data_IF_095806019939
#
_entry.id   IF_095806019939
#
_cell.length_a   1.000
_cell.length_b   1.000
_cell.length_c   1.000
_cell.angle_alpha   90.00
_cell.angle_beta   90.00
_cell.angle_gamma   90.00
#
_symmetry.space_group_name_H-M   'P 1'
#
loop_
_entity.id
_entity.type
_entity.pdbx_description
1 polymer ?
#
# COMPACT_ATOMS: atom_id res chain seq x y z
N UNK A 1 -41.64 -70.80 11.75
CA UNK A 1 -41.06 -69.28 12.76
C UNK A 1 -40.10 -68.80 12.11
N UNK A 2 -39.75 -67.90 11.36
CA UNK A 2 -38.70 -67.07 11.14
C UNK A 2 -38.26 -67.04 11.85
N UNK A 3 -36.43 -67.40 11.59
CA UNK A 3 -35.25 -66.75 12.71
C UNK A 3 -35.13 -65.36 12.58
N UNK A 4 -35.80 -64.98 14.14
CA UNK A 4 -35.61 -63.92 14.75
C UNK A 4 -34.41 -63.58 14.83
N UNK A 5 -33.19 -64.20 14.94
CA UNK A 5 -31.91 -64.07 15.32
C UNK A 5 -30.82 -63.43 14.19
N UNK A 6 -31.14 -63.86 12.89
CA UNK A 6 -30.93 -63.11 12.09
C UNK A 6 -30.65 -61.92 11.58
N UNK A 7 -31.72 -61.55 12.32
CA UNK A 7 -32.00 -59.89 12.54
C UNK A 7 -30.84 -59.04 13.10
N UNK A 8 -30.82 -59.32 14.03
CA UNK A 8 -29.97 -58.77 15.03
C UNK A 8 -28.60 -58.85 15.38
N UNK A 9 -27.76 -59.47 14.13
CA UNK A 9 -26.66 -59.93 13.91
C UNK A 9 -26.34 -58.91 12.77
N UNK A 10 -27.34 -58.89 11.78
CA UNK A 10 -27.32 -57.56 10.62
C UNK A 10 -27.17 -56.33 11.08
N UNK A 11 -27.29 -56.17 12.43
CA UNK A 11 -27.42 -54.26 12.37
C UNK A 11 -26.23 -54.47 13.33
N UNK A 12 -25.77 -55.38 13.87
CA UNK A 12 -24.25 -54.74 14.60
C UNK A 12 -23.27 -55.02 13.71
N UNK A 13 -23.31 -55.68 12.42
CA UNK A 13 -21.89 -55.45 12.21
C UNK A 13 -22.28 -54.63 11.02
N UNK A 14 -23.64 -53.98 10.35
CA UNK A 14 -23.68 -52.82 9.75
C UNK A 14 -22.93 -51.55 10.47
N UNK A 15 -23.62 -51.38 11.86
CA UNK A 15 -22.55 -49.94 12.55
C UNK A 15 -21.12 -50.43 13.02
N UNK A 16 -21.03 -51.39 12.62
CA UNK A 16 -19.36 -51.72 12.79
C UNK A 16 -18.54 -51.33 11.65
N UNK A 17 -18.94 -51.52 10.51
CA UNK A 17 -18.70 -51.49 8.64
C UNK A 17 -18.98 -50.09 9.04
N UNK A 18 -19.40 -49.11 9.23
CA UNK A 18 -19.52 -47.74 9.37
C UNK A 18 -19.01 -47.18 10.12
N UNK A 19 -18.41 -47.41 11.21
CA UNK A 19 -17.37 -46.93 12.81
C UNK A 19 -16.03 -47.23 11.42
N UNK A 20 -15.92 -48.27 10.99
CA UNK A 20 -14.59 -48.23 10.37
C UNK A 20 -14.36 -47.31 9.36
N UNK A 21 -15.66 -47.64 8.34
CA UNK A 21 -15.52 -46.69 7.58
C UNK A 21 -15.23 -45.13 7.82
N UNK A 22 -15.78 -44.36 8.93
CA UNK A 22 -15.67 -43.50 9.46
C UNK A 22 -13.97 -43.00 10.00
N UNK A 23 -13.42 -44.16 10.57
CA UNK A 23 -12.42 -44.04 11.20
C UNK A 23 -10.73 -43.82 9.99
N UNK A 24 -11.57 -44.84 9.11
CA UNK A 24 -10.40 -44.95 7.62
C UNK A 24 -10.71 -43.59 7.10
N UNK A 25 -11.63 -42.86 6.79
CA UNK A 25 -12.32 -41.63 6.30
C UNK A 25 -11.87 -40.60 6.95
N UNK A 26 -11.52 -40.45 8.39
CA UNK A 26 -10.63 -39.45 9.15
C UNK A 26 -9.20 -39.75 9.26
N UNK A 27 -9.03 -40.96 8.82
CA UNK A 27 -7.54 -40.98 9.09
C UNK A 27 -6.84 -40.48 7.93
N UNK A 28 -7.61 -40.97 6.36
CA UNK A 28 -7.27 -40.44 4.96
C UNK A 28 -7.07 -38.95 4.78
N UNK A 29 -8.54 -38.35 5.58
CA UNK A 29 -8.32 -36.80 5.64
C UNK A 29 -7.17 -36.35 6.47
N UNK A 30 -6.83 -36.71 7.90
CA UNK A 30 -6.16 -36.13 9.05
C UNK A 30 -4.55 -36.02 8.26
N UNK A 31 -4.12 -37.32 7.56
CA UNK A 31 -2.64 -37.33 7.11
C UNK A 31 -2.87 -36.12 5.96
N UNK A 32 -3.60 -36.14 5.49
CA UNK A 32 -3.16 -34.62 4.62
C UNK A 32 -3.05 -33.27 5.08
N UNK A 33 -4.00 -33.09 6.43
CA UNK A 33 -3.45 -31.65 6.94
C UNK A 33 -2.01 -31.51 7.64
N UNK A 34 -1.07 -32.23 7.44
CA UNK A 34 0.20 -32.44 7.92
C UNK A 34 0.94 -31.46 6.86
N UNK A 35 0.43 -31.65 5.76
CA UNK A 35 1.03 -30.79 4.66
C UNK A 35 0.88 -29.36 3.97
N UNK A 36 -0.44 -29.24 4.84
CA UNK A 36 -1.28 -27.85 4.61
C UNK A 36 -0.40 -26.82 5.74
N UNK A 37 0.19 -27.15 6.59
CA UNK A 37 0.92 -26.79 8.12
C UNK A 37 2.63 -26.17 7.11
N UNK A 38 2.74 -26.96 6.69
CA UNK A 38 4.12 -26.58 5.84
C UNK A 38 3.74 -25.61 4.66
N UNK A 39 2.95 -25.74 4.06
CA UNK A 39 2.51 -24.62 3.04
C UNK A 39 2.47 -23.12 3.34
N UNK A 40 1.80 -23.31 4.76
CA UNK A 40 1.38 -21.92 5.20
C UNK A 40 2.57 -21.10 6.23
N UNK A 41 3.45 -21.89 6.49
CA UNK A 41 4.88 -21.03 6.76
C UNK A 41 5.59 -20.55 5.50
N UNK A 42 5.98 -21.45 4.48
CA UNK A 42 5.94 -21.04 3.15
C UNK A 42 5.00 -19.96 2.47
N UNK A 43 4.39 -19.67 2.71
CA UNK A 43 3.41 -18.49 2.21
C UNK A 43 3.99 -17.42 2.87
N UNK A 44 3.65 -17.79 4.87
CA UNK A 44 4.09 -16.11 5.56
C UNK A 44 5.43 -16.07 5.51
N UNK A 45 6.34 -16.70 5.16
CA UNK A 45 8.01 -16.66 5.07
C UNK A 45 8.37 -15.50 3.66
N UNK A 46 7.17 -16.34 2.48
CA UNK A 46 7.31 -15.51 1.11
C UNK A 46 6.83 -14.00 1.41
N UNK A 47 5.50 -13.84 1.73
CA UNK A 47 4.78 -12.82 2.16
C UNK A 47 5.88 -11.67 3.12
N UNK A 48 6.78 -12.06 4.15
CA UNK A 48 7.33 -11.61 4.90
C UNK A 48 8.84 -10.77 4.17
N UNK A 49 9.25 -11.66 3.49
CA UNK A 49 10.36 -11.20 2.43
C UNK A 49 9.47 -10.46 1.76
N UNK A 50 8.88 -10.69 0.79
CA UNK A 50 8.08 -9.42 -0.02
C UNK A 50 7.94 -7.88 0.62
N UNK A 51 7.46 -8.14 2.06
CA UNK A 51 6.97 -6.97 2.44
C UNK A 51 8.73 -5.94 2.90
N UNK A 52 9.59 -6.85 3.52
CA UNK A 52 10.87 -6.30 3.65
C UNK A 52 11.62 -5.89 2.27
N UNK A 53 11.26 -6.66 1.08
CA UNK A 53 11.83 -6.06 -0.36
C UNK A 53 10.89 -4.69 -0.42
N UNK A 54 9.55 -4.46 -0.49
CA UNK A 54 9.18 -3.41 -0.09
C UNK A 54 9.34 -2.12 0.56
N UNK A 55 9.84 -2.55 2.01
CA UNK A 55 10.62 -1.54 2.82
C UNK A 55 11.93 -0.69 2.41
N UNK A 56 12.57 -1.83 1.75
CA UNK A 56 13.65 -1.29 1.45
C UNK A 56 13.64 -0.47 -0.22
N UNK A 57 12.71 -1.00 -0.86
CA UNK A 57 12.80 -0.10 -2.32
C UNK A 57 12.23 1.54 -1.84
N UNK A 58 11.18 1.19 -1.00
CA UNK A 58 10.97 2.58 -0.22
C UNK A 58 11.65 3.64 0.59
N UNK A 59 12.25 2.88 1.58
CA UNK A 59 13.86 3.51 2.14
C UNK A 59 14.98 4.25 0.97
N UNK A 60 15.20 3.17 0.35
CA UNK A 60 16.18 3.65 -0.55
C UNK A 60 15.94 5.07 -1.66
N UNK A 61 14.32 5.16 -2.20
CA UNK A 61 13.99 6.06 -3.11
C UNK A 61 13.78 7.50 -1.76
N UNK A 62 13.23 7.50 -0.55
CA UNK A 62 13.32 8.48 -0.08
C UNK A 62 14.52 8.90 0.33
N UNK A 63 15.65 8.09 1.06
CA UNK A 63 16.77 8.37 1.17
C UNK A 63 17.91 8.90 0.08
N UNK A 64 17.63 8.14 -1.26
CA UNK A 64 17.55 8.51 -2.87
C UNK A 64 17.70 10.61 -2.85
N UNK A 65 16.20 10.79 -2.58
CA UNK A 65 15.85 12.00 -2.84
C UNK A 65 15.77 13.41 -2.10
N UNK A 66 16.32 12.69 -0.84
CA UNK A 66 16.83 13.64 0.69
C UNK A 66 18.17 14.25 0.32
N UNK A 67 19.03 12.57 -0.26
CA UNK A 67 20.67 12.68 -0.52
C UNK A 67 21.36 13.86 -1.13
N UNK A 68 19.93 13.84 -2.25
CA UNK A 68 19.78 15.01 -4.00
C UNK A 68 19.59 16.32 -3.48
N UNK A 69 18.79 16.54 -2.40
CA UNK A 69 18.75 17.72 -1.64
C UNK A 69 19.59 18.34 -1.00
N UNK A 70 20.52 17.41 0.06
CA UNK A 70 21.32 17.69 0.95
C UNK A 70 22.94 17.95 0.02
N UNK A 71 22.86 17.15 -1.35
CA UNK A 71 24.40 17.02 -1.75
C UNK A 71 24.02 18.22 -2.67
N UNK A 72 23.01 19.02 -3.43
CA UNK A 72 23.29 20.11 -4.26
C UNK A 72 23.70 21.47 -2.81
N UNK A 73 22.52 21.12 -1.71
CA UNK A 73 23.14 22.57 -0.41
C UNK A 73 24.70 22.61 -0.16
N UNK A 74 25.12 20.97 0.31
CA UNK A 74 26.26 20.71 0.46
C UNK A 74 27.48 20.97 -0.38
N UNK A 75 27.18 20.85 -1.66
CA UNK A 75 27.71 21.38 -2.87
C UNK A 75 27.92 23.35 -2.73
N UNK A 76 27.00 23.16 -2.69
CA UNK A 76 26.60 24.96 -3.09
C UNK A 76 27.54 25.76 -1.76
N UNK A 77 27.24 24.97 -0.79
CA UNK A 77 28.18 25.39 0.62
C UNK A 77 29.17 25.22 1.00
N UNK A 78 30.33 24.05 0.24
CA UNK A 78 31.74 23.86 0.32
C UNK A 78 32.26 24.17 -1.13
N UNK A 79 31.86 24.16 -1.72
CA UNK A 79 31.94 24.84 -3.62
C UNK A 79 32.90 23.80 -4.54
N UNK A 80 32.31 22.21 -3.84
CA UNK A 80 32.94 21.25 -4.28
C UNK A 80 33.56 19.72 -2.95
N UNK A 81 33.71 18.66 -3.63
CA UNK A 81 34.65 17.23 -2.79
C UNK A 81 36.05 18.00 -3.06
N UNK A 82 36.59 18.36 -1.82
CA UNK A 82 38.74 17.96 -1.76
C UNK A 82 38.74 16.40 -2.18
N UNK A 83 38.56 15.43 -2.00
CA UNK A 83 38.79 14.26 -2.17
C UNK A 83 39.02 14.13 -4.16
N UNK A 84 38.51 15.25 -5.03
CA UNK A 84 38.16 14.57 -6.08
C UNK A 84 38.81 16.21 -6.92
N UNK A 85 39.13 16.99 -6.52
CA UNK A 85 39.62 18.45 -6.84
C UNK A 85 41.38 18.53 -6.51
N UNK A 86 42.10 19.12 -7.71
CA UNK A 86 43.59 19.48 -6.75
C UNK A 86 43.84 20.57 -6.03
N UNK A 87 42.74 21.35 -5.50
CA UNK A 87 42.52 22.34 -4.32
C UNK A 87 42.84 22.20 -3.47
N UNK A 88 42.62 20.96 -2.70
CA UNK A 88 42.64 20.84 -1.54
C UNK A 88 41.37 21.38 -0.47
N UNK A 89 41.26 21.69 0.71
CA UNK A 89 40.16 21.76 1.43
C UNK A 89 41.01 22.62 2.59
N UNK A 90 40.30 23.70 3.20
CA UNK A 90 40.21 24.14 4.84
C UNK A 90 38.94 24.18 5.44
N UNK A 91 39.00 23.89 7.04
CA UNK A 91 37.75 23.57 7.68
C UNK A 91 36.98 22.73 6.37
N UNK A 92 36.73 21.75 6.05
CA UNK A 92 36.13 21.41 5.03
C UNK A 92 34.81 22.00 3.61
N UNK A 93 35.87 23.00 3.34
CA UNK A 93 35.69 24.05 2.58
C UNK A 93 36.67 23.43 1.52
N UNK A 94 36.24 23.65 -0.16
CA UNK A 94 37.22 23.18 -1.25
C UNK A 94 37.61 24.83 -1.28
N UNK A 95 38.90 24.91 -1.56
CA UNK A 95 39.78 26.09 -1.92
C UNK A 95 39.25 26.40 -3.71
N UNK A 96 39.64 27.71 -4.00
CA UNK A 96 39.45 28.26 -5.29
C UNK A 96 40.48 28.87 -5.32
N UNK A 97 40.89 28.91 -6.89
CA UNK A 97 42.19 29.74 -6.82
C UNK A 97 41.52 31.32 -7.72
N UNK A 98 42.36 32.51 -7.28
CA UNK A 98 42.44 33.66 -7.60
C UNK A 98 43.20 34.12 -8.75
N UNK A 99 42.67 34.91 -10.01
CA UNK A 99 42.79 34.74 -11.31
C UNK A 99 44.67 34.77 -11.41
N UNK A 100 45.77 34.84 -10.91
CA UNK A 100 46.99 34.80 -11.22
C UNK A 100 47.96 33.82 -11.15
N UNK A 101 47.71 32.32 -11.50
CA UNK A 101 48.49 31.26 -11.72
C UNK A 101 47.88 30.31 -12.69
N UNK A 102 48.62 30.40 -13.33
CA UNK A 102 48.55 29.17 -14.50
C UNK A 102 48.63 27.59 -14.11
N UNK A 103 47.98 26.87 -13.21
CA UNK A 103 47.97 26.07 -12.41
C UNK A 103 46.66 25.22 -12.40
N UNK A 104 45.87 24.71 -13.60
CA UNK A 104 44.76 23.86 -13.39
C UNK A 104 43.44 24.17 -13.10
N UNK A 105 42.49 24.14 -13.51
CA UNK A 105 40.75 24.29 -13.08
C UNK A 105 40.43 23.92 -12.21
N UNK A 106 40.97 24.71 -11.09
CA UNK A 106 40.25 24.76 -9.78
C UNK A 106 39.13 24.88 -9.43
N UNK A 107 37.88 24.49 -10.10
CA UNK A 107 36.63 24.36 -10.28
C UNK A 107 36.13 23.08 -10.35
N UNK A 108 35.02 23.15 -9.24
CA UNK A 108 34.36 21.84 -9.54
C UNK A 108 33.76 21.34 -10.15
N UNK A 109 34.17 20.22 -10.79
CA UNK A 109 33.31 19.71 -11.97
C UNK A 109 31.81 19.03 -11.29
N UNK A 110 30.62 19.65 -11.69
CA UNK A 110 29.42 19.77 -10.87
C UNK A 110 28.93 17.85 -10.84
N UNK A 111 29.07 17.47 -11.92
CA UNK A 111 28.52 16.36 -12.19
C UNK A 111 29.50 14.90 -10.97
N UNK A 112 30.80 15.16 -11.23
CA UNK A 112 32.07 14.18 -10.18
C UNK A 112 31.54 14.69 -8.82
N UNK A 113 31.35 16.02 -8.78
CA UNK A 113 31.57 16.01 -7.35
C UNK A 113 29.68 16.02 -6.48
N UNK A 114 28.99 15.93 -7.05
CA UNK A 114 27.75 15.47 -7.24
C UNK A 114 27.46 14.29 -6.70
N UNK A 115 28.12 13.55 -7.71
CA UNK A 115 27.99 11.67 -7.32
C UNK A 115 28.33 11.52 -6.37
N UNK A 116 29.86 12.08 -5.88
CA UNK A 116 30.56 11.76 -4.56
C UNK A 116 29.79 12.21 -3.66
N UNK A 117 29.16 13.26 -3.09
CA UNK A 117 28.42 13.95 -1.94
C UNK A 117 27.35 12.84 -2.44
N UNK A 118 26.56 12.85 -3.09
CA UNK A 118 25.16 12.20 -2.92
C UNK A 118 25.67 10.29 -2.16
N UNK A 119 26.67 10.23 -3.10
CA UNK A 119 26.81 8.56 -2.40
C UNK A 119 27.02 8.60 -1.30
N UNK A 120 27.51 9.73 -0.32
CA UNK A 120 27.97 10.40 1.17
C UNK A 120 26.82 10.16 2.19
N UNK A 121 26.12 10.81 1.09
CA UNK A 121 24.82 11.51 1.78
C UNK A 121 23.51 10.54 1.74
N UNK A 122 23.53 9.14 0.88
CA UNK A 122 22.37 8.34 0.56
C UNK A 122 23.09 7.47 1.49
N UNK A 123 24.29 6.93 1.76
CA UNK A 123 24.72 5.83 3.34
C UNK A 123 24.33 6.73 4.36
N UNK A 124 24.79 7.85 4.55
CA UNK A 124 24.49 8.22 6.00
C UNK A 124 22.58 8.27 6.28
N UNK A 125 22.09 8.09 5.07
CA UNK A 125 20.64 8.22 5.16
C UNK A 125 19.91 6.56 5.14
N UNK A 126 20.73 5.49 4.52
CA UNK A 126 20.51 4.25 4.41
C UNK A 126 20.87 3.61 6.04
N UNK A 127 21.73 4.20 6.44
CA UNK A 127 22.64 3.70 7.88
C UNK A 127 21.16 4.02 8.93
N UNK A 128 20.34 4.82 8.69
CA UNK A 128 19.29 5.06 9.44
C UNK A 128 18.23 3.86 10.15
N UNK A 129 18.34 3.17 9.01
CA UNK A 129 17.49 1.74 8.78
C UNK A 129 18.28 0.22 9.36
N UNK A 130 18.65 0.04 10.03
CA UNK A 130 19.67 -1.05 9.95
C UNK A 130 18.56 -2.56 9.91
N UNK A 131 17.64 -2.21 10.15
CA UNK A 131 16.57 -3.19 9.97
C UNK A 131 16.34 -3.79 8.50
N UNK A 132 16.82 -3.50 7.57
CA UNK A 132 16.72 -3.64 6.31
C UNK A 132 18.59 -3.77 5.75
N UNK A 133 19.08 -5.23 4.54
CA UNK A 133 19.93 -4.88 4.68
C UNK A 133 20.18 -4.37 3.32
N UNK A 134 21.36 -2.95 3.13
CA UNK A 134 21.16 -2.43 1.76
C UNK A 134 23.21 -3.17 1.54
N UNK A 135 23.10 -3.54 0.16
CA UNK A 135 24.27 -3.47 -0.61
C UNK A 135 25.27 -2.27 -0.52
N UNK A 136 26.26 -2.15 -0.13
CA UNK A 136 27.52 -1.25 -0.33
C UNK A 136 27.72 -1.10 -1.79
N UNK A 137 27.58 0.06 -2.38
CA UNK A 137 27.67 0.38 -3.93
C UNK A 137 26.76 -0.41 -4.60
N UNK A 138 25.41 0.00 -4.36
CA UNK A 138 24.65 -1.26 -5.14
C UNK A 138 23.85 0.16 -6.13
N UNK A 139 24.27 1.16 -6.77
CA UNK A 139 23.77 2.14 -7.40
C UNK A 139 24.66 2.55 -7.90
N UNK A 140 24.51 3.14 -9.23
CA UNK A 140 25.04 4.14 -10.48
C UNK A 140 24.40 5.12 -10.51
N UNK A 141 25.15 6.52 -10.11
CA UNK A 141 23.75 7.65 -10.63
C UNK A 141 24.46 7.95 -11.73
N UNK A 142 23.21 8.32 -12.53
CA UNK A 142 23.31 9.12 -13.95
C UNK A 142 22.79 10.41 -13.73
N UNK A 143 23.33 11.66 -13.99
CA UNK A 143 22.41 12.60 -14.08
C UNK A 143 21.86 12.95 -15.75
N UNK A 144 20.58 13.30 -15.80
CA UNK A 144 19.96 13.17 -17.08
C UNK A 144 19.51 14.74 -17.03
N UNK A 145 19.93 15.38 -18.31
CA UNK A 145 19.86 16.59 -18.13
C UNK A 145 20.14 17.84 -16.72
N UNK A 146 20.20 19.08 -16.38
CA UNK A 146 19.93 19.85 -15.53
C UNK A 146 18.96 19.35 -14.28
N UNK A 147 17.99 18.41 -14.32
CA UNK A 147 16.94 18.24 -13.57
C UNK A 147 16.57 16.97 -12.80
N UNK A 148 17.32 15.73 -13.96
CA UNK A 148 16.49 14.30 -13.41
C UNK A 148 18.01 13.57 -13.18
N UNK A 149 17.69 12.84 -11.86
CA UNK A 149 18.71 11.96 -11.23
C UNK A 149 17.99 10.63 -11.43
N UNK A 150 18.87 10.05 -11.92
CA UNK A 150 18.87 8.67 -11.75
C UNK A 150 19.54 7.26 -11.88
N UNK A 151 19.40 7.00 -10.94
CA UNK A 151 19.82 5.30 -9.81
C UNK A 151 19.32 4.10 -10.66
N UNK A 152 20.52 3.85 -11.09
CA UNK A 152 20.31 2.27 -11.85
C UNK A 152 21.16 1.22 -11.01
N UNK A 153 20.29 0.52 -10.84
CA UNK A 153 20.59 -0.88 -9.90
C UNK A 153 21.93 -1.23 -10.28
N UNK A 154 23.04 -1.36 -9.86
CA UNK A 154 24.43 -2.39 -9.94
C UNK A 154 23.96 -3.69 -9.86
N UNK A 155 23.25 -4.32 -8.80
CA UNK A 155 22.94 -5.70 -8.78
C UNK A 155 21.26 -5.86 -8.19
N UNK A 156 20.82 -7.14 -8.25
CA UNK A 156 19.54 -7.11 -7.65
C UNK A 156 19.64 -7.39 -6.16
N UNK A 157 18.14 -6.50 -5.74
CA UNK A 157 18.22 -7.04 -4.06
C UNK A 157 17.77 -8.05 -4.23
N UNK A 158 18.81 -8.54 -3.23
CA UNK A 158 18.71 -9.47 -2.77
C UNK A 158 18.19 -9.65 -1.23
N UNK A 159 17.02 -10.05 -0.54
CA UNK A 159 16.08 -10.70 0.30
C UNK A 159 15.85 -11.82 1.12
N UNK A 160 16.53 -12.53 1.93
CA UNK A 160 16.44 -13.50 2.14
C UNK A 160 15.37 -14.30 2.83
N UNK A 161 14.43 -15.13 1.90
CA UNK A 161 13.36 -16.11 2.56
C UNK A 161 13.73 -16.54 3.92
N UNK A 162 13.33 -15.76 4.99
CA UNK A 162 13.78 -15.55 6.28
C UNK A 162 13.88 -17.32 6.67
N UNK A 163 14.45 -17.94 7.96
CA UNK A 163 14.62 -19.26 8.25
C UNK A 163 13.80 -20.00 8.14
N UNK A 164 13.49 -21.06 7.02
CA UNK A 164 12.30 -22.06 6.81
C UNK A 164 12.61 -23.22 8.18
N UNK A 165 12.26 -23.19 8.79
CA UNK A 165 12.20 -24.15 10.02
C UNK A 165 11.92 -25.46 9.12
N UNK A 166 13.11 -26.67 10.02
CA UNK A 166 12.93 -27.84 8.98
C UNK A 166 13.40 -27.95 7.65
N UNK A 167 14.58 -28.55 7.80
CA UNK A 167 15.58 -29.70 6.56
C UNK A 167 14.61 -29.89 5.72
N UNK A 168 14.50 -28.97 4.44
CA UNK A 168 14.15 -29.72 3.28
C UNK A 168 15.20 -29.30 2.34
N UNK A 169 15.76 -30.54 1.70
CA UNK A 169 16.82 -30.30 0.49
C UNK A 169 16.90 -29.24 -0.05
N UNK A 170 17.57 -28.47 -0.53
CA UNK A 170 18.24 -27.70 -1.47
C UNK A 170 17.48 -28.15 -3.22
N UNK A 171 17.96 -29.51 -3.49
CA UNK A 171 17.48 -29.88 -4.49
C UNK A 171 15.46 -30.14 -5.21
N UNK A 172 14.79 -30.20 -4.13
CA UNK A 172 13.50 -30.21 -4.33
C UNK A 172 13.05 -28.25 -4.91
N UNK A 173 13.73 -27.68 -4.30
CA UNK A 173 13.61 -26.13 -5.05
C UNK A 173 13.87 -26.18 -6.19
N UNK A 174 14.93 -26.60 -6.47
CA UNK A 174 15.61 -26.30 -8.36
C UNK A 174 14.55 -26.89 -9.06
N UNK A 175 14.05 -27.90 -8.89
CA UNK A 175 12.96 -29.05 -9.90
C UNK A 175 11.97 -27.99 -9.97
N UNK A 176 11.54 -27.74 -9.21
CA UNK A 176 9.62 -26.72 -8.89
C UNK A 176 10.34 -25.75 -9.88
N UNK A 177 11.18 -24.69 -9.68
CA UNK A 177 11.89 -23.47 -10.24
C UNK A 177 12.34 -23.78 -12.15
N UNK A 178 12.82 -25.17 -12.01
CA UNK A 178 13.21 -25.38 -13.82
C UNK A 178 11.89 -26.08 -14.46
N UNK A 179 10.82 -26.68 -13.87
CA UNK A 179 9.82 -27.43 -14.86
C UNK A 179 8.38 -26.17 -14.99
N UNK A 180 8.48 -25.20 -14.29
CA UNK A 180 7.46 -23.66 -14.57
C UNK A 180 8.24 -23.14 -15.52
N UNK A 181 9.34 -23.81 -16.95
CA UNK A 181 9.81 -22.68 -17.65
C UNK A 181 9.12 -21.75 -18.75
N UNK A 182 8.15 -20.55 -18.04
CA UNK A 182 7.98 -19.33 -18.22
C UNK A 182 9.47 -18.36 -17.64
N UNK A 183 10.29 -18.44 -18.40
CA UNK A 183 10.92 -17.42 -18.53
C UNK A 183 10.52 -16.02 -17.77
N UNK A 184 11.57 -16.11 -16.83
CA UNK A 184 11.22 -14.74 -15.50
C UNK A 184 11.79 -13.30 -16.45
N UNK A 185 11.13 -13.02 -17.79
CA UNK A 185 11.33 -11.49 -18.63
C UNK A 185 10.28 -10.89 -17.49
N UNK A 186 11.17 -10.63 -16.16
CA UNK A 186 10.20 -9.84 -15.33
C UNK A 186 9.57 -8.45 -16.54
N UNK A 187 8.69 -8.47 -17.04
CA UNK A 187 7.93 -7.58 -17.48
C UNK A 187 7.55 -6.33 -16.23
N UNK A 188 8.79 -5.65 -16.14
CA UNK A 188 8.52 -3.92 -15.15
C UNK A 188 6.87 -3.45 -15.52
N UNK A 189 6.05 -3.88 -14.62
CA UNK A 189 5.13 -3.55 -14.03
C UNK A 189 5.59 -2.07 -13.18
N UNK A 190 5.27 -0.95 -13.35
CA UNK A 190 5.77 0.25 -12.37
C UNK A 190 5.10 0.08 -11.44
N UNK A 191 5.64 0.12 -10.26
CA UNK A 191 5.34 0.69 -8.95
C UNK A 191 4.37 0.06 -7.82
N UNK A 192 4.69 -0.67 -6.86
CA UNK A 192 4.19 -0.28 -5.63
C UNK A 192 2.93 -1.33 -5.12
N UNK A 193 3.57 -2.38 -3.72
CA UNK A 193 2.42 -2.72 -3.19
C UNK A 193 3.23 -2.92 -1.64
N UNK A 194 2.91 -1.87 -0.97
CA UNK A 194 2.56 -2.05 0.58
C UNK A 194 1.42 -3.56 0.55
N UNK A 195 1.47 -4.21 1.54
CA UNK A 195 0.80 -5.58 1.74
C UNK A 195 -0.75 -5.24 1.80
N UNK A 196 -1.37 -5.64 0.89
CA UNK A 196 -2.92 -6.08 0.58
C UNK A 196 -3.74 -5.35 -0.98
N UNK A 197 -2.83 -4.63 -1.65
CA UNK A 197 -3.56 -3.96 -2.65
C UNK A 197 -3.54 -4.66 -4.06
N UNK A 198 -4.99 -5.12 -4.27
CA UNK A 198 -4.95 -6.66 -5.09
C UNK A 198 -5.16 -5.01 -6.29
N UNK A 199 -4.08 -4.98 -7.18
CA UNK A 199 -4.24 -4.04 -8.63
C UNK A 199 -4.90 -4.96 -9.28
N UNK A 200 -6.22 -4.77 -9.32
CA UNK A 200 -7.09 -5.64 -10.32
C UNK A 200 -7.21 -4.59 -11.85
N UNK A 201 -7.46 -5.28 -12.76
CA UNK A 201 -7.41 -5.29 -13.91
C UNK A 201 -7.74 -4.12 -14.42
N UNK A 202 -7.24 -3.16 -15.08
CA UNK A 202 -7.20 -1.66 -15.29
C UNK A 202 -8.96 -1.21 -15.68
N UNK A 203 -9.07 -0.72 -14.63
CA UNK A 203 -10.45 -0.18 -14.10
C UNK A 203 -10.26 1.49 -14.86
N UNK A 204 -10.34 2.14 -15.48
CA UNK A 204 -10.65 3.47 -15.84
C UNK A 204 -11.50 4.40 -15.47
N UNK A 205 -11.63 4.24 -14.09
CA UNK A 205 -12.39 4.73 -12.93
C UNK A 205 -12.38 6.74 -13.38
N UNK A 206 -13.51 7.13 -13.17
CA UNK A 206 -13.37 8.77 -13.98
C UNK A 206 -12.37 9.39 -13.06
N UNK A 207 -11.42 10.27 -13.88
CA UNK A 207 -10.17 11.11 -12.95
C UNK A 207 -9.64 12.16 -13.74
N UNK A 208 -9.44 13.41 -13.49
CA UNK A 208 -8.40 14.35 -13.77
C UNK A 208 -7.20 14.33 -13.31
N UNK A 209 -6.37 15.21 -13.71
CA UNK A 209 -5.26 16.07 -13.02
C UNK A 209 -5.57 16.85 -12.07
N UNK A 210 -4.69 16.86 -10.87
CA UNK A 210 -5.04 17.68 -9.96
C UNK A 210 -3.82 19.06 -10.08
N UNK A 211 -4.50 20.24 -9.98
CA UNK A 211 -3.10 21.28 -10.23
C UNK A 211 -2.08 21.21 -9.43
N UNK A 212 -1.06 21.66 -9.90
CA UNK A 212 0.52 21.35 -8.70
C UNK A 212 0.19 22.47 -7.57
N UNK A 213 0.34 21.94 -6.18
CA UNK A 213 -0.21 22.41 -5.23
C UNK A 213 -1.17 23.25 -4.68
N UNK A 214 -2.21 22.50 -5.41
CA UNK A 214 -3.69 22.12 -4.97
C UNK A 214 -4.33 22.25 -3.28
N UNK A 215 -4.71 22.72 -2.65
CA UNK A 215 -5.14 22.35 -1.18
C UNK A 215 -6.06 21.11 -1.55
N UNK A 216 -5.53 19.74 -0.53
CA UNK A 216 -6.61 18.70 -0.23
C UNK A 216 -6.36 18.67 1.26
N UNK A 217 -8.02 19.15 1.55
CA UNK A 217 -8.50 19.28 3.34
C UNK A 217 -9.41 18.87 3.58
N UNK A 218 -9.94 17.87 2.92
CA UNK A 218 -11.06 17.11 3.16
C UNK A 218 -11.40 15.62 2.83
N UNK A 219 -11.73 14.96 3.68
CA UNK A 219 -11.86 13.21 3.33
C UNK A 219 -13.45 13.11 3.38
N UNK A 220 -13.91 12.53 2.15
CA UNK A 220 -15.71 12.54 2.02
C UNK A 220 -15.47 11.04 1.58
N UNK A 221 -16.67 10.78 3.19
CA UNK A 221 -17.10 9.66 3.53
C UNK A 221 -18.32 9.00 2.15
N UNK A 222 -18.66 8.23 1.66
CA UNK A 222 -19.41 7.40 0.64
C UNK A 222 -19.98 5.79 1.15
N UNK A 223 -21.19 5.72 1.18
CA UNK A 223 -20.94 4.17 0.86
C UNK A 223 -21.67 4.04 -0.61
N UNK A 224 -21.34 2.33 -1.42
CA UNK A 224 -21.22 1.87 -2.54
C UNK A 224 -22.74 2.10 -3.35
N UNK A 225 -23.70 1.46 -2.55
CA UNK A 225 -25.20 0.88 -2.82
C UNK A 225 -24.86 -0.29 -3.36
N UNK A 226 -23.81 -1.01 -3.42
CA UNK A 226 -23.96 -2.17 -3.43
C UNK A 226 -23.14 -3.38 -2.35
N UNK A 227 -22.84 -4.69 -2.56
CA UNK A 227 -22.79 -5.80 -1.52
C UNK A 227 -21.21 -6.48 -1.56
N UNK A 228 -20.28 -5.95 -2.74
CA UNK A 228 -18.69 -6.05 -2.83
C UNK A 228 -18.11 -5.36 -3.86
N UNK A 229 -16.68 -5.43 -3.01
CA UNK A 229 -16.33 -4.11 -3.98
C UNK A 229 -16.03 -4.39 -5.44
N UNK A 230 -16.35 -5.34 -6.24
CA UNK A 230 -15.87 -5.52 -7.16
C UNK A 230 -17.55 -5.31 -8.03
N UNK A 231 -18.12 -5.18 -7.36
CA UNK A 231 -19.61 -4.34 -8.23
C UNK A 231 -19.27 -3.06 -7.93
N UNK A 232 -18.96 -2.33 -7.00
CA UNK A 232 -18.55 -1.41 -6.93
C UNK A 232 -18.00 -0.70 -8.00
N UNK A 233 -17.18 -1.18 -8.65
CA UNK A 233 -15.97 -0.29 -9.36
C UNK A 233 -16.81 -0.60 -10.43
N UNK A 234 -17.58 -1.33 -11.23
CA UNK A 234 -17.81 -1.95 -12.24
C UNK A 234 -19.11 -0.85 -12.66
N UNK A 235 -19.78 -0.51 -11.35
CA UNK A 235 -21.01 0.61 -11.28
C UNK A 235 -20.43 2.18 -11.39
N UNK A 236 -19.18 2.75 -10.81
CA UNK A 236 -18.43 3.77 -10.61
C UNK A 236 -18.15 3.99 -12.26
N UNK A 237 -17.29 2.81 -12.86
CA UNK A 237 -16.94 2.92 -14.30
C UNK A 237 -18.16 2.94 -15.71
N UNK A 238 -18.93 2.47 -15.26
CA UNK A 238 -20.04 2.62 -15.97
C UNK A 238 -21.06 3.91 -15.86
N UNK A 239 -20.84 4.43 -14.67
CA UNK A 239 -21.34 5.92 -14.60
C UNK A 239 -20.84 7.38 -14.35
N UNK A 240 -19.29 6.77 -14.99
CA UNK A 240 -18.58 7.72 -15.30
C UNK A 240 -18.21 8.82 -14.21
N UNK A 241 -17.82 7.57 -12.86
CA UNK A 241 -17.46 7.83 -11.31
C UNK A 241 -16.52 7.55 -11.49
N UNK A 242 -15.77 8.02 -10.12
CA UNK A 242 -14.31 7.73 -9.90
C UNK A 242 -14.21 8.03 -8.55
N UNK A 243 -13.16 7.08 -7.27
CA UNK A 243 -12.99 7.25 -5.75
C UNK A 243 -11.42 6.90 -5.56
N UNK A 244 -11.02 7.29 -5.00
CA UNK A 244 -9.58 6.85 -4.31
C UNK A 244 -9.24 5.78 -4.05
N UNK A 245 -10.16 5.48 -3.09
CA UNK A 245 -10.56 4.02 -1.95
C UNK A 245 -11.60 3.73 -2.05
N UNK A 246 -11.50 2.01 -1.75
CA UNK A 246 -13.06 1.76 -1.46
C UNK A 246 -12.32 0.01 -0.80
N UNK A 247 -13.73 0.26 0.75
CA UNK A 247 -12.92 -0.55 1.39
C UNK A 247 -14.39 -1.67 1.36
N UNK A 248 -13.67 -2.97 1.36
CA UNK A 248 -15.21 -3.93 1.04
C UNK A 248 -15.38 -4.45 2.25
N UNK A 249 -16.21 -5.69 2.48
CA UNK A 249 -16.66 -5.66 3.58
C UNK A 249 -16.16 -6.66 4.97
N UNK A 250 -15.03 -7.41 4.89
CA UNK A 250 -13.70 -8.07 5.12
C UNK A 250 -12.61 -6.99 5.80
N UNK A 251 -12.55 -5.30 5.55
CA UNK A 251 -11.82 -4.57 5.56
C UNK A 251 -11.02 -3.96 4.47
N UNK A 252 -10.68 -5.09 3.59
CA UNK A 252 -9.81 -4.87 2.75
C UNK A 252 -9.87 -3.55 1.74
N UNK A 253 -8.78 -3.01 1.94
CA UNK A 253 -8.92 -1.50 1.31
C UNK A 253 -8.12 -1.54 -0.01
N UNK A 254 -9.06 -1.23 -1.15
CA UNK A 254 -8.47 -1.06 -2.66
C UNK A 254 -8.29 0.02 -3.01
N UNK A 255 -7.42 0.51 -3.47
CA UNK A 255 -6.90 1.48 -4.02
C UNK A 255 -6.95 2.38 -5.69
N UNK A 256 -7.98 2.73 -6.07
CA UNK A 256 -8.27 3.14 -7.49
C UNK A 256 -8.26 4.07 -8.42
N UNK A 257 -7.67 5.20 -7.34
CA UNK A 257 -7.36 6.52 -8.19
C UNK A 257 -6.27 7.38 -7.46
N UNK A 258 -5.07 7.25 -7.86
CA UNK A 258 -3.99 8.42 -7.28
C UNK A 258 -4.45 9.66 -6.57
N UNK A 259 -4.65 10.42 -5.49
CA UNK A 259 -4.43 11.15 -4.77
C UNK A 259 -4.26 12.61 -5.38
N UNK A 260 -2.93 12.53 -5.72
CA UNK A 260 -2.37 13.51 -6.56
C UNK A 260 -3.32 13.20 -8.44
N UNK A 261 -4.45 12.88 -8.38
CA UNK A 261 -5.18 13.52 -9.21
C UNK A 261 -6.69 13.78 -8.33
N UNK A 262 -7.98 14.34 -9.21
CA UNK A 262 -9.27 14.22 -9.06
C UNK A 262 -10.33 13.35 -9.38
N UNK A 263 -10.62 12.38 -8.51
CA UNK A 263 -11.69 11.41 -8.45
C UNK A 263 -13.20 12.33 -8.06
N UNK A 264 -14.05 11.61 -9.77
CA UNK A 264 -15.49 12.20 -9.56
C UNK A 264 -16.36 11.42 -8.83
N UNK A 265 -15.83 12.00 -7.20
CA UNK A 265 -17.15 11.34 -6.16
C UNK A 265 -18.53 12.19 -5.84
N UNK A 266 -17.77 13.49 -5.34
CA UNK A 266 -18.66 14.56 -4.64
C UNK A 266 -18.42 15.90 -5.53
N UNK A 267 -19.61 16.25 -6.40
CA UNK A 267 -19.74 17.44 -7.29
C UNK A 267 -19.37 18.81 -6.59
N UNK A 268 -18.52 19.45 -6.84
CA UNK A 268 -18.18 20.88 -6.13
C UNK A 268 -17.09 20.89 -4.86
N UNK A 269 -16.55 19.04 -4.65
CA UNK A 269 -15.80 19.27 -3.37
C UNK A 269 -14.69 18.46 -4.34
N UNK A 270 -14.90 17.68 -5.71
CA UNK A 270 -13.59 17.02 -5.71
C UNK A 270 -12.24 17.69 -5.85
N UNK A 271 -12.00 18.74 -6.35
CA UNK A 271 -10.90 19.23 -6.25
C UNK A 271 -10.04 19.38 -5.04
N UNK A 272 -10.44 19.31 -3.90
CA UNK A 272 -10.27 19.30 -2.87
C UNK A 272 -10.09 18.51 -1.45
N UNK A 273 -10.85 17.27 -2.24
CA UNK A 273 -10.91 16.47 -1.50
C UNK A 273 -10.32 15.06 -2.07
N UNK A 274 -10.76 13.98 -0.60
CA UNK A 274 -10.10 12.31 -1.02
C UNK A 274 -11.62 11.83 -1.25
N UNK A 275 -12.30 11.51 -2.06
CA UNK A 275 -13.18 10.25 -1.51
C UNK A 275 -13.08 8.73 -1.20
N UNK A 276 -13.34 8.35 -0.55
CA UNK A 276 -13.32 7.17 0.34
C UNK A 276 -14.67 6.16 -0.26
N UNK A 277 -15.27 5.16 -0.46
CA UNK A 277 -16.31 4.18 -0.63
C UNK A 277 -16.34 3.34 -0.05
N UNK A 278 -17.08 3.07 0.87
CA UNK A 278 -17.53 1.84 1.35
C UNK A 278 -18.40 0.74 1.52
N UNK A 279 -18.30 -0.18 1.32
CA UNK A 279 -19.66 -1.44 0.55
C UNK A 279 -20.35 -1.68 1.17
N UNK A 280 -21.56 -1.07 1.45
CA UNK A 280 -22.55 -1.30 1.88
C UNK A 280 -23.81 -1.12 0.87
N UNK A 281 -24.62 -1.41 1.26
CA UNK A 281 -25.98 -1.33 0.34
C UNK A 281 -26.90 -0.01 0.51
N UNK A 282 -26.53 0.87 1.76
CA UNK A 282 -26.91 1.89 2.58
C UNK A 282 -28.34 1.43 3.29
N UNK A 283 -28.46 0.17 3.03
CA UNK A 283 -30.01 -0.09 3.35
C UNK A 283 -29.81 -0.27 5.37
N UNK A 284 -30.58 0.26 5.99
CA UNK A 284 -30.95 -0.25 7.30
C UNK A 284 -30.68 -1.90 8.01
N UNK A 285 -30.81 -2.64 7.25
CA UNK A 285 -30.61 -4.04 7.28
C UNK A 285 -29.11 -4.71 7.69
N UNK A 286 -28.00 -3.43 6.97
CA UNK A 286 -26.95 -4.03 6.23
C UNK A 286 -25.96 -3.17 7.06
N UNK A 287 -25.38 -3.12 8.37
CA UNK A 287 -24.28 -2.73 9.11
C UNK A 287 -23.20 -2.79 8.97
N UNK A 288 -22.57 -1.53 9.06
CA UNK A 288 -20.48 -1.71 8.57
C UNK A 288 -20.21 -2.47 9.60
N UNK A 289 -19.41 -3.55 9.35
CA UNK A 289 -18.76 -4.49 10.08
C UNK A 289 -17.50 -3.88 10.84
N UNK A 290 -17.56 -4.43 11.82
CA UNK A 290 -15.73 -3.78 12.86
C UNK A 290 -14.67 -3.77 11.91
N UNK A 291 -14.27 -4.77 10.67
CA UNK A 291 -13.18 -4.26 10.03
C UNK A 291 -13.06 -3.55 9.13
N UNK A 292 -14.19 -3.00 8.75
CA UNK A 292 -14.76 -1.65 7.83
C UNK A 292 -14.27 -0.74 8.72
N UNK A 293 -14.87 -0.60 9.84
CA UNK A 293 -14.53 0.87 10.81
C UNK A 293 -13.20 1.08 11.25
N UNK A 294 -12.08 -0.12 11.22
CA UNK A 294 -10.71 -0.36 11.63
C UNK A 294 -10.53 0.04 10.59
N UNK A 295 -10.66 -0.28 9.53
CA UNK A 295 -10.13 0.32 7.82
C UNK A 295 -10.23 1.53 7.37
N UNK A 296 -11.35 1.97 8.28
CA UNK A 296 -11.54 3.62 7.84
C UNK A 296 -10.97 4.32 8.37
N UNK A 297 -10.39 3.66 9.85
CA UNK A 297 -9.43 4.51 10.96
C UNK A 297 -8.14 4.86 10.85
N UNK A 298 -7.70 3.72 9.89
CA UNK A 298 -6.09 3.31 9.84
C UNK A 298 -6.08 4.14 8.30
N UNK A 299 -6.92 4.17 7.15
CA UNK A 299 -6.86 5.03 6.26
C UNK A 299 -6.63 6.43 6.42
N UNK A 300 -7.95 6.96 7.05
CA UNK A 300 -7.81 8.41 7.42
C UNK A 300 -6.55 8.83 7.90
N UNK A 301 -5.92 8.26 9.13
CA UNK A 301 -4.87 8.51 9.84
C UNK A 301 -3.76 8.81 8.64
N UNK A 302 -3.57 7.58 7.80
CA UNK A 302 -2.53 7.17 6.92
C UNK A 302 -2.88 8.83 5.99
N UNK A 303 -3.90 9.34 5.54
CA UNK A 303 -4.23 10.38 4.19
C UNK A 303 -3.57 11.46 5.20
N UNK A 304 -4.14 11.79 6.54
CA UNK A 304 -4.08 12.70 7.32
C UNK A 304 -2.83 13.08 7.29
N UNK A 305 -1.30 12.16 7.46
CA UNK A 305 -0.01 12.32 7.73
C UNK A 305 0.29 12.31 6.32
N UNK A 306 -0.08 12.18 5.11
CA UNK A 306 0.26 12.54 3.64
C UNK A 306 0.03 13.99 3.24
N UNK A 307 -1.11 14.14 3.99
CA UNK A 307 -1.88 15.41 3.63
C UNK A 307 -2.06 16.52 4.82
N UNK A 308 -0.83 16.73 5.29
CA UNK A 308 -0.72 17.72 6.35
C UNK A 308 -2.07 18.94 7.02
N UNK A 309 -2.70 19.17 5.76
CA UNK A 309 -4.17 20.07 5.64
C UNK A 309 -4.88 19.59 6.31
N UNK A 310 -5.09 18.50 5.96
CA UNK A 310 -6.67 17.63 7.12
C UNK A 310 -6.15 17.06 8.28
N UNK A 311 -7.14 17.46 8.80
CA UNK A 311 -6.90 17.43 10.49
C UNK A 311 -8.00 16.23 10.42
N UNK A 312 -8.09 15.28 11.69
CA UNK A 312 -8.98 13.93 11.69
C UNK A 312 -9.85 14.90 12.75
N UNK A 313 -11.16 15.18 11.84
CA UNK A 313 -12.30 16.25 12.67
C UNK A 313 -13.31 16.20 11.77
N UNK A 314 -14.61 16.25 12.64
CA UNK A 314 -16.26 16.62 11.52
C UNK A 314 -16.14 17.68 10.84
N UNK A 315 -15.34 18.31 10.76
CA UNK A 315 -15.23 19.55 9.58
C UNK A 315 -14.80 18.85 8.35
N UNK A 316 -13.94 18.05 8.52
CA UNK A 316 -13.10 17.58 7.36
C UNK A 316 -12.66 16.20 7.17
N UNK A 317 -13.13 15.54 8.18
CA UNK A 317 -14.21 14.42 7.84
C UNK A 317 -15.72 14.35 7.60
N UNK A 318 -16.56 14.27 6.13
CA UNK A 318 -17.42 14.42 6.30
C UNK A 318 -18.25 13.66 4.95
N UNK A 319 -19.43 13.29 5.50
CA UNK A 319 -20.30 12.30 5.10
C UNK A 319 -20.67 12.91 3.10
N UNK A 320 -20.76 12.51 2.21
CA UNK A 320 -21.48 12.63 1.33
C UNK A 320 -22.33 13.62 1.35
N UNK A 321 -23.41 13.47 2.45
CA UNK A 321 -24.79 14.06 2.68
C UNK A 321 -24.39 15.51 2.94
N UNK A 322 -23.46 16.13 3.66
CA UNK A 322 -22.68 17.05 3.93
C UNK A 322 -22.60 17.82 2.90
N UNK A 323 -22.10 17.56 2.19
CA UNK A 323 -21.05 18.38 0.98
C UNK A 323 -21.92 18.17 -0.32
N UNK A 324 -22.82 17.52 -0.45
CA UNK A 324 -24.07 17.43 -1.54
C UNK A 324 -24.71 18.60 -1.75
N UNK A 325 -24.95 19.74 -2.96
CA UNK A 325 -26.27 19.95 -2.97
C UNK A 325 -27.59 19.21 -3.21
N UNK A 326 -27.84 17.99 -3.57
CA UNK A 326 -28.66 17.64 -3.94
C UNK A 326 -29.29 16.34 -3.26
N UNK A 327 -29.21 16.86 -1.67
CA UNK A 327 -30.11 15.82 -0.95
C UNK A 327 -29.18 14.16 -1.19
N UNK A 328 -27.88 13.85 -1.12
CA UNK A 328 -26.88 12.55 -0.77
C UNK A 328 -27.53 12.20 1.04
N UNK A 329 -27.13 10.68 1.05
CA UNK A 329 -27.59 10.56 2.26
C UNK A 329 -26.44 9.15 3.11
N UNK A 330 -25.35 9.59 1.72
CA UNK A 330 -24.39 8.81 1.94
C UNK A 330 -23.41 9.30 2.98
N UNK A 331 -22.62 8.54 4.06
CA UNK A 331 -22.50 7.02 4.01
C UNK A 331 -23.99 6.48 4.97
N UNK A 332 -25.13 6.83 4.58
CA UNK A 332 -26.03 6.19 5.28
C UNK A 332 -26.30 5.82 6.37
N UNK A 333 -27.53 6.30 7.62
CA UNK A 333 -27.75 6.36 8.76
C UNK A 333 -27.10 5.41 9.60
N UNK A 334 -27.35 4.23 9.29
CA UNK A 334 -26.35 3.48 10.27
C UNK A 334 -24.80 3.54 10.24
N UNK A 335 -24.15 4.12 9.66
CA UNK A 335 -22.55 4.60 9.95
C UNK A 335 -22.86 5.31 11.22
N UNK A 336 -21.87 4.99 12.27
CA UNK A 336 -21.68 5.11 13.09
C UNK A 336 -20.37 6.17 13.31
N UNK A 337 -20.59 7.34 13.73
CA UNK A 337 -18.99 8.18 13.92
C UNK A 337 -18.02 7.87 14.77
N UNK A 338 -18.56 7.33 15.65
CA UNK A 338 -18.10 7.36 17.36
C UNK A 338 -17.00 5.91 16.80
N UNK A 339 -17.68 5.33 16.02
CA UNK A 339 -16.34 3.85 15.70
C UNK A 339 -15.27 4.43 15.23
N UNK A 340 -15.18 5.49 14.29
CA UNK A 340 -14.45 6.45 13.93
C UNK A 340 -13.14 7.66 15.15
N UNK A 341 -13.81 7.75 15.86
CA UNK A 341 -13.48 8.50 16.90
C UNK A 341 -13.91 10.07 16.43
N UNK A 342 -14.96 10.66 15.78
CA UNK A 342 -15.74 11.50 15.00
C UNK A 342 -17.03 11.35 15.85
N UNK A 343 -17.13 11.47 17.24
CA UNK A 343 -18.27 11.40 17.84
C UNK A 343 -19.55 12.55 17.68
N UNK A 344 -19.15 14.07 17.15
CA UNK A 344 -19.71 14.99 17.57
C UNK A 344 -20.50 14.90 15.76
N UNK A 345 -20.67 14.51 14.77
CA UNK A 345 -21.16 14.34 13.64
C UNK A 345 -22.84 14.10 14.22
N UNK A 346 -23.27 13.93 15.36
CA UNK A 346 -24.47 13.51 15.54
C UNK A 346 -24.94 14.92 16.12
N UNK A 347 -24.81 16.13 15.91
CA UNK A 347 -24.37 17.82 16.22
C UNK A 347 -24.84 18.18 15.23
N UNK A 348 -24.24 17.92 14.17
CA UNK A 348 -24.20 18.94 12.78
C UNK A 348 -25.54 18.05 12.14
N UNK A 349 -26.63 17.33 12.93
CA UNK A 349 -28.03 16.92 12.46
C UNK A 349 -29.18 17.85 12.98
N UNK A 350 -28.48 18.20 14.15
CA UNK A 350 -28.73 19.09 14.79
C UNK A 350 -28.73 20.81 14.39
N UNK A 351 -28.14 21.19 13.48
CA UNK A 351 -27.86 22.76 12.89
C UNK A 351 -28.65 22.38 11.39
N UNK A 352 -30.08 21.77 11.39
CA UNK A 352 -30.96 21.79 10.13
C UNK A 352 -30.38 21.08 8.98
N UNK A 353 -29.22 20.37 8.95
CA UNK A 353 -28.41 19.44 7.97
C UNK A 353 -29.28 18.22 7.98
N UNK A 354 -29.97 17.82 6.99
CA UNK A 354 -31.10 16.33 7.46
C UNK A 354 -30.23 15.13 7.50
N UNK A 355 -30.54 14.51 8.61
CA UNK A 355 -29.91 13.30 9.07
C UNK A 355 -30.84 12.28 7.83
N UNK A 356 -29.98 11.45 7.35
CA UNK A 356 -30.67 10.24 6.37
C UNK A 356 -31.58 9.80 6.72
N UNK A 357 -32.22 10.13 8.67
CA UNK A 357 -33.69 8.78 8.54
C UNK A 357 -34.56 10.05 8.59
N UNK A 358 -34.67 11.55 8.09
CA UNK A 358 -35.57 11.94 7.84
C UNK A 358 -36.53 11.79 6.27
N UNK A 359 -35.89 11.01 5.63
CA UNK A 359 -36.15 10.12 4.39
C UNK A 359 -36.82 8.85 4.51
N UNK A 360 -37.75 9.30 4.70
CA UNK A 360 -38.60 7.48 4.99
C UNK A 360 -38.73 6.66 4.07
N UNK A 361 -38.12 5.55 4.05
CA UNK A 361 -38.22 4.60 3.43
C UNK A 361 -39.07 3.08 3.64
N UNK A 362 -40.06 2.90 3.41
CA UNK A 362 -41.01 1.46 3.27
C UNK A 362 -39.62 0.74 2.55
#
# INVERSE_FOLDING_TARGET
>A
MKNKKAALVYNWTLTITVIFLLAWTFLQFNSKFSKFELLGIKQISLFNSYQKGEQALFYIDQSAKYSAYQSVYDLGRRGGNSDSGPCGDYLGYTLWMTQTQDLGECFPDFNENFKAIFSDNLDVYLSNHPEVYFPSENYNIELKNKLDILGLAISDLEIPLGEIGAEIESSEIRDLLESEGRRAGLKVMPTSTTPGIEVSKEYRLKERNRPNGALVDTIVLHHTGDDAASKTINTLNKRGLGVHYIIDRDGTIYYAIDELKIAYHAKGWNSRSIGIEIVNTGRRSMDYTPAQYISIQNLINDIARRWPSIDINDRQVVGHYEVSTIGKWDPSPNFDWGEIGLSTHTTLLAQGKKAPGEFGYT
#
